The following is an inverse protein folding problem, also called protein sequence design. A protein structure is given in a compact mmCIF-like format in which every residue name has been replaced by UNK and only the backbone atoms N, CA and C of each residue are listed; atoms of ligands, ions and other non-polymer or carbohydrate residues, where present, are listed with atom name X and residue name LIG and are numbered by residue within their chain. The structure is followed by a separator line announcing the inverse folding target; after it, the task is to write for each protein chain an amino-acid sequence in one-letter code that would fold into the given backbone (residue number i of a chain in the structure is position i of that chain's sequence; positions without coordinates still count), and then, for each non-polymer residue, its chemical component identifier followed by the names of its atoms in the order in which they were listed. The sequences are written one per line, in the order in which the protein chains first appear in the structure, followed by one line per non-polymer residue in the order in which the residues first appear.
data_IF_075595204800
#
_entry.id   IF_075595204800
#
_cell.length_a   1.000
_cell.length_b   1.000
_cell.length_c   1.000
_cell.angle_alpha   90.00
_cell.angle_beta   90.00
_cell.angle_gamma   90.00
#
_symmetry.space_group_name_H-M   'P 1'
#
loop_
_entity.id
_entity.type
_entity.pdbx_description
1 polymer ?
#
# COMPACT_ATOMS: atom_id res chain seq x y z
N UNK A 1 -15.51 3.14 17.20
CA UNK A 1 -14.35 3.65 18.28
C UNK A 1 -13.47 4.79 17.60
N UNK A 2 -13.08 4.76 16.32
CA UNK A 2 -12.49 6.15 15.99
C UNK A 2 -12.91 7.06 16.45
N UNK A 3 -14.06 7.72 16.13
CA UNK A 3 -15.19 8.26 16.15
C UNK A 3 -14.87 9.44 17.67
N UNK A 4 -15.06 7.82 18.64
CA UNK A 4 -15.33 8.72 20.52
C UNK A 4 -13.87 8.99 20.91
N UNK A 5 -13.21 8.60 20.23
CA UNK A 5 -11.77 9.25 20.09
C UNK A 5 -10.70 10.37 19.38
N UNK A 6 -11.46 10.45 18.72
CA UNK A 6 -11.24 11.95 17.36
C UNK A 6 -9.65 11.38 16.72
N UNK A 7 -9.72 9.73 16.43
CA UNK A 7 -8.81 9.31 15.75
C UNK A 7 -9.19 8.87 14.35
N UNK A 8 -10.08 10.26 13.79
CA UNK A 8 -10.69 10.09 12.64
C UNK A 8 -9.65 10.73 11.35
N UNK A 9 -8.93 11.91 11.75
CA UNK A 9 -8.00 12.57 11.03
C UNK A 9 -6.57 12.20 10.81
N UNK A 10 -6.16 11.59 12.33
CA UNK A 10 -4.80 11.48 12.72
C UNK A 10 -4.59 9.64 13.05
N UNK A 11 -5.44 8.71 12.97
CA UNK A 11 -5.39 7.42 13.47
C UNK A 11 -5.15 6.99 14.73
N UNK A 12 -4.94 6.05 15.21
CA UNK A 12 -4.59 5.28 16.25
C UNK A 12 -3.12 5.12 16.23
N UNK A 13 -2.26 4.98 15.14
CA UNK A 13 -1.11 4.41 15.42
C UNK A 13 -1.20 2.87 15.17
N UNK A 14 -0.21 2.70 13.81
CA UNK A 14 0.09 1.27 13.76
C UNK A 14 0.14 -0.09 14.95
N UNK A 15 0.66 0.77 16.24
CA UNK A 15 0.54 -0.56 16.99
C UNK A 15 -0.45 -0.59 17.87
N UNK A 16 -1.82 -0.41 16.99
CA UNK A 16 -2.75 -0.13 17.86
C UNK A 16 -3.74 -0.53 17.06
N UNK A 17 -5.21 -1.74 17.07
CA UNK A 17 -6.06 -2.09 16.58
C UNK A 17 -7.11 -1.48 17.12
N UNK A 18 -8.33 -2.32 15.72
CA UNK A 18 -9.60 -1.83 16.09
C UNK A 18 -10.22 -2.08 17.16
N UNK A 19 -11.22 -1.72 18.09
CA UNK A 19 -12.35 -2.21 18.94
C UNK A 19 -13.04 -2.87 18.60
N UNK A 20 -12.68 -4.45 18.71
CA UNK A 20 -13.69 -5.64 18.29
C UNK A 20 -14.34 -5.79 19.54
N UNK A 21 -15.67 -5.90 19.91
CA UNK A 21 -16.48 -6.37 20.90
C UNK A 21 -16.81 -8.09 20.84
N UNK A 22 -16.71 -8.69 19.84
CA UNK A 22 -17.49 -9.84 19.16
C UNK A 22 -16.05 -10.94 19.15
N UNK A 23 -14.86 -10.20 18.67
CA UNK A 23 -13.58 -11.10 19.35
C UNK A 23 -13.20 -11.11 20.86
N UNK A 24 -13.83 -11.67 21.87
CA UNK A 24 -13.53 -12.08 23.23
C UNK A 24 -12.59 -13.05 22.73
N UNK A 25 -11.65 -12.67 23.17
CA UNK A 25 -10.05 -13.84 24.20
C UNK A 25 -9.73 -15.16 23.00
N UNK A 26 -10.51 -15.10 22.20
CA UNK A 26 -9.67 -16.31 21.39
C UNK A 26 -8.75 -16.98 20.64
N UNK A 27 -7.85 -15.35 20.74
CA UNK A 27 -6.22 -15.16 20.11
C UNK A 27 -5.57 -14.52 21.17
N UNK A 28 -5.17 -15.58 22.41
CA UNK A 28 -4.17 -16.01 22.49
C UNK A 28 -2.92 -15.95 21.86
N UNK A 29 -2.37 -15.08 20.79
CA UNK A 29 -1.27 -15.61 19.95
C UNK A 29 0.03 -15.73 20.99
N UNK A 30 0.32 -17.27 20.89
CA UNK A 30 1.10 -18.16 21.92
C UNK A 30 2.46 -17.47 21.69
N UNK A 31 2.71 -16.47 20.95
CA UNK A 31 3.90 -15.75 21.47
C UNK A 31 4.27 -14.68 22.39
N UNK A 32 2.94 -14.54 23.79
CA UNK A 32 3.09 -13.90 24.42
C UNK A 32 2.98 -12.16 24.50
N UNK A 33 2.71 -11.56 23.18
CA UNK A 33 1.98 -10.25 23.15
C UNK A 33 0.50 -10.28 23.45
N UNK A 34 0.38 -10.04 24.74
CA UNK A 34 -1.03 -9.67 25.58
C UNK A 34 -1.47 -8.57 24.39
N UNK A 35 -2.33 -9.26 23.74
CA UNK A 35 -3.38 -7.74 22.86
C UNK A 35 -4.64 -7.32 24.11
N UNK A 36 -4.57 -6.66 24.03
CA UNK A 36 -5.88 -6.04 25.13
C UNK A 36 -6.89 -6.54 24.67
N UNK A 37 -7.69 -6.83 25.70
CA UNK A 37 -8.65 -7.83 24.80
C UNK A 37 -9.85 -7.06 24.35
N UNK A 38 -10.44 -7.45 23.53
CA UNK A 38 -11.25 -6.74 22.47
C UNK A 38 -10.57 -6.06 21.39
N UNK A 39 -9.13 -6.49 21.06
CA UNK A 39 -8.91 -5.39 20.05
C UNK A 39 -8.29 -6.17 19.31
N UNK A 40 -8.48 -6.23 17.85
CA UNK A 40 -8.29 -6.54 16.42
C UNK A 40 -7.06 -5.47 16.05
N UNK A 41 -6.01 -6.16 15.49
CA UNK A 41 -4.70 -5.91 15.26
C UNK A 41 -5.23 -5.44 13.23
N UNK A 42 -5.64 -6.25 12.46
CA UNK A 42 -5.69 -6.22 11.57
C UNK A 42 -6.92 -6.40 10.75
N UNK A 43 -7.40 -5.42 9.49
CA UNK A 43 -8.86 -5.81 9.21
C UNK A 43 -8.62 -6.57 7.99
N UNK A 44 -9.50 -6.93 6.92
CA UNK A 44 -9.72 -7.72 5.95
C UNK A 44 -9.37 -7.09 4.76
N UNK A 45 -9.38 -5.49 4.81
CA UNK A 45 -9.47 -4.57 3.69
C UNK A 45 -8.48 -3.87 4.17
N UNK A 46 -7.49 -3.59 3.60
CA UNK A 46 -6.11 -2.74 3.59
C UNK A 46 -6.56 -1.38 3.72
N UNK A 47 -7.79 -1.23 3.23
CA UNK A 47 -7.85 0.64 3.44
C UNK A 47 -8.17 0.85 4.89
N UNK A 48 -8.93 -0.09 5.17
CA UNK A 48 -9.18 0.00 6.92
C UNK A 48 -8.36 -0.10 7.85
N UNK A 49 -6.79 -0.56 7.27
CA UNK A 49 -5.97 -0.96 7.89
C UNK A 49 -4.92 0.44 8.20
N UNK A 50 -5.14 1.05 6.95
CA UNK A 50 -4.35 2.64 6.29
C UNK A 50 -4.78 3.57 7.43
N UNK A 51 -6.71 3.46 7.27
CA UNK A 51 -7.39 4.45 8.13
C UNK A 51 -7.22 4.03 9.61
N UNK A 52 -7.10 2.74 9.99
CA UNK A 52 -7.00 2.78 11.70
C UNK A 52 -5.64 3.52 12.15
N UNK A 53 -4.41 3.34 10.85
CA UNK A 53 -3.49 3.49 11.36
C UNK A 53 -2.89 4.95 11.79
N UNK A 54 -3.37 5.65 10.43
CA UNK A 54 -2.86 6.97 9.64
C UNK A 54 -4.05 7.95 9.50
N UNK A 55 -5.03 7.46 10.26
CA UNK A 55 -6.68 8.37 9.84
C UNK A 55 -6.52 8.73 8.13
N UNK A 56 -7.87 9.43 8.08
CA UNK A 56 -8.07 10.12 7.07
C UNK A 56 -7.16 11.34 6.12
N UNK A 57 -6.65 11.65 6.85
CA UNK A 57 -5.17 12.43 6.28
C UNK A 57 -4.31 11.48 5.48
N UNK A 58 -4.24 10.27 6.22
CA UNK A 58 -3.08 9.31 5.61
C UNK A 58 -2.99 8.65 4.44
N UNK A 59 -5.09 8.34 4.35
CA UNK A 59 -5.02 7.67 3.01
C UNK A 59 -4.93 8.62 1.83
N UNK A 60 -5.61 9.61 1.85
CA UNK A 60 -5.30 11.00 0.96
C UNK A 60 -4.12 10.84 0.86
N UNK A 61 -3.11 10.80 1.69
CA UNK A 61 -1.66 11.09 1.39
C UNK A 61 -1.45 9.57 0.38
N UNK A 62 -1.65 8.52 0.93
CA UNK A 62 -1.28 7.05 0.29
C UNK A 62 -1.89 7.09 -1.18
N UNK A 63 -2.72 7.68 -1.08
CA UNK A 63 -3.75 7.61 -2.41
C UNK A 63 -3.03 9.06 -3.46
N UNK A 64 -2.42 9.49 -3.37
CA UNK A 64 -1.99 10.72 -3.90
C UNK A 64 -0.29 10.08 -4.20
N UNK A 65 0.19 9.13 -3.91
CA UNK A 65 1.34 8.24 -4.23
C UNK A 65 1.14 7.43 -5.44
N UNK A 66 -0.04 6.58 -5.16
CA UNK A 66 -0.46 5.52 -6.50
C UNK A 66 -1.14 6.32 -7.49
N UNK A 67 -1.92 7.22 -7.39
CA UNK A 67 -2.25 8.27 -8.87
C UNK A 67 -1.00 9.00 -9.16
N UNK A 68 -0.06 9.83 -8.40
CA UNK A 68 0.82 10.70 -9.18
C UNK A 68 1.66 9.27 -9.95
N UNK A 69 2.54 8.03 -9.43
CA UNK A 69 2.86 7.35 -10.24
C UNK A 69 2.32 6.97 -11.15
N UNK A 70 0.92 6.49 -11.24
CA UNK A 70 -0.03 6.24 -12.38
C UNK A 70 -0.02 7.16 -13.18
N UNK A 71 -0.55 8.20 -13.02
CA UNK A 71 -0.59 9.46 -13.65
C UNK A 71 1.02 9.54 -14.37
N UNK A 72 2.04 9.65 -14.00
CA UNK A 72 3.17 9.84 -14.68
C UNK A 72 3.58 8.48 -15.55
N UNK A 73 3.70 7.72 -14.94
CA UNK A 73 4.14 6.46 -16.05
C UNK A 73 3.04 6.44 -17.25
N UNK A 74 1.95 6.11 -17.03
CA UNK A 74 0.74 6.16 -18.02
C UNK A 74 0.97 7.47 -19.06
N UNK A 75 0.90 8.64 -18.63
CA UNK A 75 0.95 9.87 -19.52
C UNK A 75 1.90 10.58 -19.88
N UNK A 76 2.87 9.80 -19.33
CA UNK A 76 4.34 11.47 -19.10
C UNK A 76 5.23 9.93 -19.78
N UNK A 77 5.15 8.92 -20.18
CA UNK A 77 6.38 7.67 -20.42
C UNK A 77 6.20 7.56 -22.16
N UNK A 78 7.51 7.28 -22.29
CA UNK A 78 7.66 7.43 -23.81
C UNK A 78 7.93 5.67 -24.46
N UNK A 79 7.80 4.30 -23.45
CA UNK A 79 7.89 3.10 -23.68
C UNK A 79 6.30 2.76 -23.20
N UNK A 80 6.34 1.55 -23.63
CA UNK A 80 5.22 0.59 -23.41
C UNK A 80 5.04 -0.20 -21.76
N UNK A 81 6.40 0.15 -21.32
CA UNK A 81 6.92 -1.14 -19.68
C UNK A 81 6.34 0.08 -19.13
N UNK A 82 6.70 0.87 -19.09
CA UNK A 82 6.52 1.84 -18.07
C UNK A 82 4.81 2.12 -18.09
N UNK A 83 4.11 2.47 -18.83
CA UNK A 83 2.62 2.48 -18.79
C UNK A 83 1.85 1.34 -18.32
N UNK A 84 2.70 0.29 -18.55
CA UNK A 84 1.81 -1.07 -18.25
C UNK A 84 1.84 -1.03 -16.52
N UNK A 85 3.34 -0.67 -16.36
CA UNK A 85 3.66 -0.71 -14.99
C UNK A 85 2.35 0.39 -14.11
N UNK A 86 2.49 1.70 -14.70
CA UNK A 86 1.56 2.80 -14.10
C UNK A 86 0.19 1.96 -13.95
N UNK A 87 -0.62 1.32 -14.88
CA UNK A 87 -2.12 0.66 -15.10
C UNK A 87 -2.22 -0.36 -13.68
N UNK A 88 -0.93 -1.18 -13.50
CA UNK A 88 -0.65 -2.27 -12.54
C UNK A 88 -0.29 -1.34 -11.25
N UNK A 89 -0.10 -0.75 -11.08
CA UNK A 89 0.32 0.58 -9.78
C UNK A 89 -1.68 1.09 -9.19
N UNK A 90 -2.27 1.42 -10.54
CA UNK A 90 -3.10 2.25 -10.11
C UNK A 90 -4.29 0.88 -9.94
N UNK A 91 -4.65 -0.48 -10.31
CA UNK A 91 -4.55 -1.66 -10.25
C UNK A 91 -5.02 -2.17 -8.79
N UNK A 92 -3.30 -2.13 -8.45
CA UNK A 92 -3.27 -2.60 -6.81
C UNK A 92 -3.74 -1.60 -5.77
N UNK A 93 -3.95 -0.49 -5.98
CA UNK A 93 -4.59 0.43 -5.36
C UNK A 93 -5.87 0.50 -5.05
N UNK A 94 -6.50 0.16 -6.27
CA UNK A 94 -8.10 -0.80 -6.25
C UNK A 94 -8.11 -1.80 -5.38
N UNK A 95 -7.48 -2.66 -5.37
CA UNK A 95 -7.51 -4.04 -5.08
C UNK A 95 -7.40 -3.67 -3.46
N UNK A 96 -6.96 -2.71 -2.58
CA UNK A 96 -6.55 -2.35 -1.47
C UNK A 96 -8.23 -2.60 -0.83
N UNK A 97 -8.94 -2.27 -1.93
CA UNK A 97 -10.20 -1.93 -1.42
C UNK A 97 -11.24 -2.97 -0.97
N UNK A 98 -10.37 -4.39 -1.21
CA UNK A 98 -11.43 -5.50 -1.29
C UNK A 98 -10.25 -6.47 -0.48
N UNK A 99 -8.97 -6.14 -0.49
CA UNK A 99 -7.99 -7.04 0.52
C UNK A 99 -7.02 -6.13 0.90
N UNK A 100 -6.41 -6.97 2.36
CA UNK A 100 -5.09 -6.02 2.89
C UNK A 100 -3.93 -6.55 2.01
N UNK A 101 -3.18 -5.31 1.18
CA UNK A 101 -2.24 -5.65 0.39
C UNK A 101 -0.76 -4.61 1.51
N UNK A 102 -1.26 -4.71 2.68
CA UNK A 102 -0.33 -3.73 3.45
C UNK A 102 0.50 -4.65 4.19
N UNK A 103 0.54 -5.49 4.29
CA UNK A 103 1.43 -6.60 4.87
C UNK A 103 2.50 -6.70 4.38
N UNK A 104 3.37 -6.78 5.03
CA UNK A 104 5.00 -6.41 4.95
C UNK A 104 6.01 -7.94 4.17
N UNK A 105 4.90 -7.99 3.33
CA UNK A 105 5.73 -9.13 2.12
C UNK A 105 6.78 -8.57 1.28
N UNK A 106 7.12 -9.77 0.70
CA UNK A 106 8.03 -9.39 -0.89
C UNK A 106 7.09 -8.51 -1.89
N UNK A 107 5.90 -9.05 -2.04
CA UNK A 107 4.84 -7.97 -3.13
C UNK A 107 5.08 -7.06 -2.92
N UNK A 108 4.87 -6.47 -1.71
CA UNK A 108 4.92 -5.26 -0.79
C UNK A 108 6.09 -4.40 -1.15
N UNK A 109 7.53 -5.18 -0.96
CA UNK A 109 8.46 -4.49 -1.62
C UNK A 109 8.40 -3.86 -3.30
N UNK A 110 8.61 -4.90 -3.89
CA UNK A 110 8.10 -5.09 -4.94
C UNK A 110 7.16 -3.80 -6.16
N UNK A 111 6.23 -3.73 -5.29
CA UNK A 111 5.26 -2.47 -5.47
C UNK A 111 5.43 -1.05 -5.45
N UNK A 112 6.68 -1.37 -4.13
CA UNK A 112 7.04 0.10 -3.89
C UNK A 112 8.49 0.44 -5.17
N UNK A 113 8.75 -0.72 -5.03
CA UNK A 113 9.67 -0.64 -6.01
C UNK A 113 9.11 -0.27 -7.79
N UNK A 114 8.29 -0.69 -8.02
CA UNK A 114 6.78 -0.64 -9.30
C UNK A 114 7.08 1.27 -9.13
N UNK A 115 6.42 1.77 -8.03
CA UNK A 115 5.71 2.60 -7.93
C UNK A 115 7.65 4.37 -8.55
N UNK A 116 8.71 3.31 -7.36
CA UNK A 116 9.73 4.42 -7.82
C UNK A 116 9.95 4.23 -9.09
N UNK A 117 10.01 3.54 -9.91
CA UNK A 117 10.59 3.78 -11.08
C UNK A 117 9.58 4.49 -12.04
N UNK A 118 7.97 4.13 -11.45
CA UNK A 118 6.79 5.05 -12.15
C UNK A 118 7.34 6.37 -12.20
N UNK A 119 8.02 6.83 -10.68
CA UNK A 119 7.99 8.21 -10.52
C UNK A 119 9.23 8.49 -11.37
N UNK A 120 10.22 7.61 -11.78
CA UNK A 120 11.56 8.11 -12.03
C UNK A 120 11.65 8.94 -13.41
N UNK A 121 11.77 9.75 -13.85
CA UNK A 121 12.21 10.40 -15.08
C UNK A 121 13.12 9.52 -15.76
N UNK A 122 14.20 9.31 -14.92
CA UNK A 122 15.05 7.90 -15.87
C UNK A 122 14.66 6.71 -16.72
N UNK A 123 13.26 6.68 -16.28
CA UNK A 123 12.92 5.41 -16.70
C UNK A 123 11.71 5.61 -17.67
N UNK A 124 10.98 6.40 -17.38
CA UNK A 124 10.04 7.13 -17.90
C UNK A 124 10.56 7.62 -19.82
N UNK A 125 11.76 7.97 -19.69
CA UNK A 125 12.56 8.85 -20.68
C UNK A 125 12.76 7.66 -22.03
N UNK A 126 13.44 5.93 -21.07
CA UNK A 126 13.94 5.60 -22.09
C UNK A 126 12.90 5.08 -22.95
N UNK A 127 13.35 4.53 -24.05
CA UNK A 127 12.17 3.89 -25.06
C UNK A 127 12.36 2.39 -25.17
N UNK A 128 11.64 1.94 -25.64
CA UNK A 128 10.87 0.19 -25.27
C UNK A 128 12.47 -0.51 -25.55
N UNK A 129 13.59 -0.14 -26.65
CA UNK A 129 14.77 -0.91 -26.63
C UNK A 129 15.53 -0.61 -26.18
N UNK A 130 15.99 0.61 -25.19
CA UNK A 130 16.77 0.99 -23.85
C UNK A 130 16.20 0.41 -22.42
N UNK A 131 14.89 -0.02 -22.39
CA UNK A 131 14.04 -0.18 -21.03
C UNK A 131 14.42 -1.69 -21.41
N UNK A 132 14.06 -2.68 -22.41
CA UNK A 132 14.33 -4.01 -22.26
C UNK A 132 15.96 -4.36 -22.19
N UNK A 133 16.96 -3.60 -22.63
CA UNK A 133 18.24 -3.84 -22.24
C UNK A 133 18.57 -3.98 -21.08
N UNK A 134 18.05 -2.65 -20.60
CA UNK A 134 18.20 -1.97 -18.91
C UNK A 134 17.90 -3.86 -18.08
N UNK A 135 16.53 -4.10 -18.39
CA UNK A 135 16.24 -4.93 -17.86
C UNK A 135 17.33 -6.41 -17.98
N UNK A 136 17.39 -7.11 -19.08
CA UNK A 136 18.14 -7.84 -19.10
C UNK A 136 19.48 -7.97 -18.81
N UNK A 137 19.96 -6.39 -18.57
CA UNK A 137 21.37 -6.12 -17.61
C UNK A 137 21.36 -7.24 -16.33
N UNK A 138 20.08 -6.73 -15.59
CA UNK A 138 19.77 -6.81 -14.57
C UNK A 138 19.24 -8.38 -14.09
N UNK A 139 19.17 -9.19 -15.06
CA UNK A 139 18.94 -10.61 -14.69
C UNK A 139 20.56 -11.32 -14.84
N UNK A 140 20.79 -12.17 -14.15
CA UNK A 140 22.08 -13.02 -14.03
C UNK A 140 22.13 -14.04 -15.23
#
# INVERSE_FOLDING_TARGET
SSIKHDYVLWGRSPARGNDDYFFESLVSDGKGHALRPNERHVNEVGFLNVYTWIGLVGIILYSCIFFKASFLAVSRSHNVYMKFLGVFVAFRWALGWIEDINLFFIQSIILWMMIAMCMSDKFRNMDDSEFRMWFLKCLP
#
